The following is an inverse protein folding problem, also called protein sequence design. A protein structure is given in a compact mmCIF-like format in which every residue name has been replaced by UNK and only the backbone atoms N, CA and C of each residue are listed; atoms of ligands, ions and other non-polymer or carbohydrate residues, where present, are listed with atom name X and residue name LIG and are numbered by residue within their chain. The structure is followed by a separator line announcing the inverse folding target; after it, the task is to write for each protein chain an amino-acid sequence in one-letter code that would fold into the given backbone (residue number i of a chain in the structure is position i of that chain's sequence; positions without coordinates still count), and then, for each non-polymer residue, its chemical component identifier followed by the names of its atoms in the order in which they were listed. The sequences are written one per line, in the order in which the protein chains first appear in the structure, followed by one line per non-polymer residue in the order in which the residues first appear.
data_IF_389726255153
#
_entry.id   IF_389726255153
#
_cell.length_a   1.000
_cell.length_b   1.000
_cell.length_c   1.000
_cell.angle_alpha   90.00
_cell.angle_beta   90.00
_cell.angle_gamma   90.00
#
_symmetry.space_group_name_H-M   'P 1'
#
loop_
_entity.id
_entity.type
_entity.pdbx_description
1 polymer ?
#
# COMPACT_ATOMS: atom_id res chain seq x y z
N UNK A 1 11.46 -37.01 -18.24
CA UNK A 1 9.75 -37.84 -17.84
C UNK A 1 9.35 -36.82 -16.85
N UNK A 2 9.56 -35.96 -15.87
CA UNK A 2 8.42 -34.56 -15.38
C UNK A 2 8.12 -33.51 -16.11
N UNK A 3 9.03 -32.82 -17.25
CA UNK A 3 8.05 -32.29 -17.82
C UNK A 3 7.27 -33.00 -19.24
N UNK A 4 7.68 -34.03 -19.82
CA UNK A 4 6.34 -34.63 -20.33
C UNK A 4 5.48 -35.66 -19.69
N UNK A 5 5.40 -35.50 -18.01
CA UNK A 5 4.48 -35.69 -17.17
C UNK A 5 3.41 -34.64 -17.34
N UNK A 6 4.41 -33.44 -17.36
CA UNK A 6 2.99 -32.14 -17.03
C UNK A 6 2.58 -32.10 -18.45
N UNK A 7 2.96 -32.18 -19.35
CA UNK A 7 2.56 -31.97 -20.78
C UNK A 7 1.85 -32.86 -20.99
N UNK A 8 1.69 -34.06 -20.64
CA UNK A 8 0.68 -34.94 -20.81
C UNK A 8 -0.43 -34.24 -19.94
N UNK A 9 -0.63 -33.99 -18.53
CA UNK A 9 -1.05 -33.66 -17.81
C UNK A 9 -2.16 -32.75 -18.38
N UNK A 10 -1.41 -31.33 -18.90
CA UNK A 10 -2.20 -30.31 -19.13
C UNK A 10 -3.26 -30.84 -20.38
N UNK A 11 -2.88 -32.07 -21.48
CA UNK A 11 -3.84 -32.56 -22.31
C UNK A 11 -4.95 -33.42 -21.60
N UNK A 12 -4.69 -33.98 -20.61
CA UNK A 12 -5.93 -34.79 -19.94
C UNK A 12 -7.29 -33.44 -19.79
N UNK A 13 -8.40 -33.82 -20.30
CA UNK A 13 -9.28 -33.00 -19.22
C UNK A 13 -10.11 -32.70 -17.78
N UNK A 14 -10.01 -32.00 -17.50
CA UNK A 14 -10.26 -31.81 -15.53
C UNK A 14 -11.42 -31.24 -15.05
N UNK A 15 -12.35 -31.18 -14.46
CA UNK A 15 -12.05 -32.92 -13.76
C UNK A 15 -12.31 -33.94 -14.39
N UNK A 16 -11.74 -34.99 -14.16
CA UNK A 16 -11.60 -36.57 -14.78
C UNK A 16 -13.59 -36.71 -14.68
N UNK A 17 -14.56 -37.23 -15.79
CA UNK A 17 -15.92 -37.50 -15.50
C UNK A 17 -15.86 -38.78 -14.37
N UNK A 18 -16.80 -38.53 -13.43
CA UNK A 18 -17.06 -39.16 -12.63
C UNK A 18 -16.08 -38.82 -11.10
N UNK A 19 -15.01 -37.72 -10.89
CA UNK A 19 -14.74 -37.47 -9.84
C UNK A 19 -16.03 -36.40 -8.99
N UNK A 20 -15.91 -36.61 -7.72
CA UNK A 20 -16.39 -35.33 -6.85
C UNK A 20 -16.37 -35.76 -5.64
N UNK A 21 -16.23 -34.60 -4.65
CA UNK A 21 -16.25 -34.92 -3.30
C UNK A 21 -15.01 -34.53 -3.06
N UNK A 22 -14.43 -35.29 -1.70
CA UNK A 22 -12.79 -35.09 -1.50
C UNK A 22 -12.16 -36.16 -1.94
N UNK A 23 -12.44 -37.13 -2.93
CA UNK A 23 -11.81 -37.84 -4.25
C UNK A 23 -10.91 -36.97 -5.42
N UNK A 24 -11.97 -36.20 -5.56
CA UNK A 24 -11.58 -35.00 -6.57
C UNK A 24 -10.49 -34.28 -6.04
N UNK A 25 -10.86 -33.29 -5.05
CA UNK A 25 -9.93 -32.56 -4.54
C UNK A 25 -8.83 -32.78 -3.90
N UNK A 26 -8.42 -33.90 -3.58
CA UNK A 26 -7.05 -34.76 -3.46
C UNK A 26 -6.43 -35.10 -5.21
N UNK A 27 -7.01 -35.38 -5.90
CA UNK A 27 -6.51 -35.69 -7.44
C UNK A 27 -6.32 -34.18 -7.97
N UNK A 28 -7.31 -32.80 -7.78
CA UNK A 28 -7.03 -31.85 -8.31
C UNK A 28 -5.85 -31.69 -7.49
N UNK A 29 -5.68 -31.73 -6.85
CA UNK A 29 -3.99 -30.75 -5.50
C UNK A 29 -2.93 -31.35 -6.27
N UNK A 30 -2.82 -32.91 -6.15
CA UNK A 30 -1.75 -33.94 -7.12
C UNK A 30 -1.47 -33.60 -8.39
N UNK A 31 -2.41 -32.89 -9.15
CA UNK A 31 -2.60 -32.39 -10.46
C UNK A 31 -1.66 -31.36 -10.45
N UNK A 32 -1.86 -30.34 -9.32
CA UNK A 32 -1.68 -28.80 -10.20
C UNK A 32 0.05 -29.54 -9.04
N UNK A 33 -0.08 -29.94 -7.71
CA UNK A 33 1.89 -30.05 -7.35
C UNK A 33 2.45 -30.72 -8.70
N UNK A 34 1.82 -31.57 -9.54
CA UNK A 34 2.64 -32.00 -10.73
C UNK A 34 3.06 -31.41 -11.52
N UNK A 35 1.92 -30.00 -11.89
CA UNK A 35 2.30 -29.39 -12.84
C UNK A 35 3.16 -28.12 -12.54
N UNK A 36 3.11 -27.75 -11.27
CA UNK A 36 3.90 -26.95 -10.19
C UNK A 36 5.16 -26.96 -10.55
N UNK A 37 5.43 -28.35 -9.81
CA UNK A 37 6.89 -28.96 -9.64
C UNK A 37 7.48 -29.06 -11.04
N UNK A 38 6.86 -29.84 -12.38
CA UNK A 38 7.49 -29.57 -13.23
C UNK A 38 7.65 -29.09 -14.19
N UNK A 39 7.16 -28.11 -14.20
CA UNK A 39 6.94 -27.02 -15.09
C UNK A 39 8.41 -26.32 -14.43
N UNK A 40 8.51 -25.75 -13.26
CA UNK A 40 9.99 -25.37 -12.61
C UNK A 40 11.93 -25.60 -13.38
N UNK A 41 11.99 -24.81 -13.24
CA UNK A 41 13.38 -24.59 -13.49
C UNK A 41 14.32 -26.09 -12.66
N UNK A 42 15.13 -26.89 -13.36
CA UNK A 42 15.78 -28.13 -12.55
C UNK A 42 16.18 -27.67 -10.93
N UNK A 43 16.98 -26.18 -11.21
CA UNK A 43 17.68 -25.82 -9.81
C UNK A 43 16.31 -26.03 -8.30
N UNK A 44 14.89 -25.44 -8.79
CA UNK A 44 13.77 -24.88 -8.15
C UNK A 44 12.81 -25.70 -7.65
N UNK A 45 13.17 -27.18 -8.59
CA UNK A 45 12.39 -28.01 -8.04
C UNK A 45 12.23 -28.66 -7.08
N UNK A 46 13.07 -28.46 -5.68
CA UNK A 46 13.40 -28.85 -4.98
C UNK A 46 12.36 -28.19 -3.36
N UNK A 47 13.08 -26.72 -4.20
CA UNK A 47 12.20 -25.80 -2.83
C UNK A 47 11.02 -25.76 -3.42
N UNK A 48 10.34 -25.79 -4.95
CA UNK A 48 8.68 -26.32 -5.51
C UNK A 48 8.12 -26.99 -4.70
N UNK A 49 8.78 -28.32 -4.77
CA UNK A 49 8.55 -29.64 -3.81
C UNK A 49 7.49 -29.78 -2.37
N UNK A 50 8.90 -29.01 -1.87
CA UNK A 50 9.11 -28.83 -0.41
C UNK A 50 8.16 -28.33 -0.23
N UNK A 51 7.92 -26.72 -0.74
CA UNK A 51 6.38 -25.25 -0.38
C UNK A 51 5.22 -26.02 -0.97
N UNK A 52 5.23 -27.23 -1.75
CA UNK A 52 3.84 -27.49 -2.59
C UNK A 52 2.84 -28.38 -1.78
N UNK A 53 3.82 -28.32 -0.18
CA UNK A 53 3.10 -29.77 0.56
C UNK A 53 2.51 -28.73 1.85
N UNK A 54 2.67 -27.50 1.54
CA UNK A 54 1.85 -26.15 2.71
C UNK A 54 1.01 -25.73 2.00
N UNK A 55 0.97 -26.13 0.67
CA UNK A 55 -0.55 -25.54 0.20
C UNK A 55 -1.93 -25.99 0.42
N UNK A 56 -2.53 -24.62 1.17
CA UNK A 56 -4.21 -25.30 1.86
C UNK A 56 -5.01 -25.85 0.67
N UNK A 57 -5.51 -27.16 1.03
CA UNK A 57 -6.44 -27.67 0.43
C UNK A 57 -7.82 -26.97 -0.09
N UNK A 58 -8.13 -25.94 0.43
CA UNK A 58 -9.09 -25.32 0.53
C UNK A 58 -9.17 -23.98 -0.70
N UNK A 59 -8.10 -23.82 -1.78
CA UNK A 59 -7.97 -22.56 -2.21
C UNK A 59 -8.39 -23.75 -3.97
N UNK A 60 -8.65 -22.71 -4.73
CA UNK A 60 -9.40 -22.70 -5.71
C UNK A 60 -8.34 -22.97 -6.89
N UNK A 61 -8.45 -23.60 -7.96
CA UNK A 61 -7.07 -23.70 -8.77
C UNK A 61 -7.04 -22.80 -10.20
N UNK A 62 -5.95 -22.17 -10.21
CA UNK A 62 -5.71 -20.96 -11.20
C UNK A 62 -5.72 -21.38 -12.89
N UNK A 63 -6.68 -20.83 -13.76
CA UNK A 63 -6.40 -21.44 -15.49
C UNK A 63 -5.02 -20.68 -15.93
N UNK A 64 -5.16 -21.48 -17.24
CA UNK A 64 -3.86 -20.99 -17.47
C UNK A 64 -4.38 -19.79 -18.83
N UNK A 65 -3.28 -19.00 -18.59
CA UNK A 65 -3.50 -18.09 -19.81
C UNK A 65 -1.65 -17.90 -20.21
N UNK A 66 -1.79 -17.31 -22.04
CA UNK A 66 -0.56 -17.85 -23.00
C UNK A 66 0.38 -16.87 -22.59
N UNK A 67 1.78 -17.24 -22.89
CA UNK A 67 2.98 -15.86 -23.11
C UNK A 67 3.14 -15.45 -23.92
N UNK A 68 3.07 -14.23 -24.19
CA UNK A 68 4.04 -13.39 -25.11
C UNK A 68 5.05 -12.58 -24.91
N UNK A 69 6.51 -12.93 -25.04
CA UNK A 69 7.45 -12.89 -25.03
C UNK A 69 7.68 -11.24 -25.59
N UNK A 70 8.56 -10.44 -24.83
CA UNK A 70 8.66 -9.54 -25.36
C UNK A 70 10.63 -9.77 -25.04
N UNK A 71 11.18 -9.10 -25.47
CA UNK A 71 12.60 -9.24 -25.50
C UNK A 71 13.08 -8.07 -24.89
N UNK A 72 13.77 -7.73 -23.49
CA UNK A 72 15.08 -6.88 -23.46
C UNK A 72 16.48 -6.98 -23.48
N UNK A 73 16.84 -5.63 -24.25
CA UNK A 73 18.28 -5.68 -24.26
C UNK A 73 19.26 -5.43 -23.46
N UNK A 74 20.06 -5.96 -22.93
CA UNK A 74 20.90 -4.98 -21.64
C UNK A 74 22.17 -3.92 -22.68
N UNK A 75 22.03 -2.68 -21.58
CA UNK A 75 23.13 -2.03 -22.01
C UNK A 75 24.31 -1.50 -20.58
N UNK A 76 25.19 -2.06 -20.94
CA UNK A 76 26.18 -2.21 -19.65
C UNK A 76 26.64 -0.96 -19.62
N UNK A 77 26.44 -0.23 -18.24
CA UNK A 77 27.37 0.91 -18.41
C UNK A 77 28.31 1.46 -16.73
N UNK A 78 29.55 1.50 -16.82
CA UNK A 78 30.60 0.97 -15.65
C UNK A 78 29.70 2.52 -14.53
N UNK A 79 29.82 2.48 -13.73
CA UNK A 79 29.40 3.41 -12.26
C UNK A 79 30.96 3.68 -11.80
N UNK A 80 31.18 4.99 -12.01
CA UNK A 80 32.37 6.14 -11.11
C UNK A 80 32.15 6.35 -9.73
N UNK A 81 32.89 5.81 -8.96
CA UNK A 81 31.87 6.38 -7.47
C UNK A 81 32.15 7.83 -7.02
N UNK A 82 31.02 8.31 -6.93
CA UNK A 82 30.71 9.81 -6.07
C UNK A 82 30.46 9.39 -5.21
N UNK A 83 30.86 9.86 -3.97
CA UNK A 83 29.70 9.80 -2.56
C UNK A 83 29.01 10.95 -2.68
N UNK A 84 27.45 10.32 -2.92
CA UNK A 84 26.21 11.26 -2.24
C UNK A 84 26.02 10.49 -1.65
N UNK A 85 25.39 11.69 -0.39
CA UNK A 85 24.17 11.82 0.37
C UNK A 85 22.92 10.45 -0.15
N UNK A 86 22.67 9.34 0.84
CA UNK A 86 21.93 8.16 0.93
C UNK A 86 20.71 9.16 0.33
N UNK A 87 20.16 8.77 -1.42
CA UNK A 87 18.67 8.96 -1.63
C UNK A 87 17.91 8.17 -1.01
N UNK A 88 16.61 8.73 0.11
CA UNK A 88 15.97 7.86 0.72
C UNK A 88 15.12 7.00 -0.34
N UNK A 89 14.98 6.01 -0.33
CA UNK A 89 14.28 5.18 -1.40
C UNK A 89 13.27 5.34 -0.72
N UNK A 90 12.17 5.31 -1.00
CA UNK A 90 10.99 6.25 -1.14
C UNK A 90 10.04 7.38 -1.23
N UNK A 91 10.05 7.37 -2.49
CA UNK A 91 9.76 9.04 -3.28
C UNK A 91 7.95 9.41 -3.31
N UNK A 92 7.23 8.57 -2.57
CA UNK A 92 5.81 8.74 -2.40
C UNK A 92 5.51 10.39 -1.28
N UNK A 93 4.61 10.89 -1.48
CA UNK A 93 4.49 11.66 0.36
C UNK A 93 2.99 11.51 -0.11
N UNK A 94 2.65 11.94 1.51
CA UNK A 94 1.15 11.49 1.35
C UNK A 94 0.88 12.43 2.63
N UNK A 95 -0.89 12.90 2.29
CA UNK A 95 -1.58 13.29 3.52
C UNK A 95 -2.98 12.68 4.14
N UNK A 96 -2.92 12.02 5.23
CA UNK A 96 -3.80 11.63 5.76
C UNK A 96 -4.37 12.46 7.05
N UNK A 97 -5.36 11.74 7.66
CA UNK A 97 -5.31 12.41 9.16
C UNK A 97 -5.45 13.76 9.40
N UNK A 98 -6.48 14.05 8.55
CA UNK A 98 -6.66 15.70 8.30
C UNK A 98 -7.10 16.24 10.06
N UNK A 99 -6.96 17.47 9.84
CA UNK A 99 -8.01 17.72 11.61
C UNK A 99 -8.35 19.03 10.77
N UNK A 100 -9.17 19.69 11.84
CA UNK A 100 -9.86 21.20 11.54
C UNK A 100 -9.26 21.85 11.72
N UNK A 101 -9.18 23.15 10.63
CA UNK A 101 -7.87 23.94 10.70
C UNK A 101 -8.36 24.76 11.79
N UNK A 102 -6.71 25.41 12.25
CA UNK A 102 -6.86 26.25 13.74
C UNK A 102 -7.82 27.89 13.36
N UNK A 103 -8.84 27.73 14.46
CA UNK A 103 -9.60 28.70 14.25
C UNK A 103 -10.74 28.93 12.88
N UNK A 104 -10.87 27.63 12.59
CA UNK A 104 -12.32 27.46 11.22
C UNK A 104 -13.08 27.26 12.28
N UNK A 105 -14.32 27.54 11.77
CA UNK A 105 -15.97 27.30 12.32
C UNK A 105 -16.52 26.43 11.37
N UNK A 106 -15.55 25.91 10.33
CA UNK A 106 -16.37 24.98 9.27
C UNK A 106 -17.24 23.61 9.59
N UNK A 107 -18.21 23.55 9.14
CA UNK A 107 -18.79 22.18 9.22
C UNK A 107 -18.43 20.99 8.79
N UNK A 108 -17.48 21.31 8.01
CA UNK A 108 -16.99 20.19 6.95
C UNK A 108 -15.66 20.12 7.37
N UNK A 109 -15.17 18.45 7.46
CA UNK A 109 -14.18 17.79 7.76
C UNK A 109 -14.14 16.71 6.83
N UNK A 110 -13.03 17.48 5.98
CA UNK A 110 -12.49 16.15 4.64
C UNK A 110 -11.57 14.95 5.51
N UNK A 111 -12.05 14.17 5.03
CA UNK A 111 -11.56 13.02 4.92
C UNK A 111 -10.66 12.25 3.91
N UNK A 112 -9.90 11.10 3.89
CA UNK A 112 -9.12 10.47 2.96
C UNK A 112 -7.59 11.20 2.57
N UNK A 113 -7.33 10.87 1.52
CA UNK A 113 -5.78 11.29 1.24
C UNK A 113 -4.92 12.22 0.16
N UNK A 114 -4.32 13.03 0.53
CA UNK A 114 -3.90 13.48 -0.49
C UNK A 114 -2.52 12.91 -1.04
N UNK A 115 -1.85 12.71 -2.41
CA UNK A 115 -0.51 12.40 -2.73
C UNK A 115 -0.21 13.55 -3.34
N UNK A 116 1.22 13.54 -2.88
CA UNK A 116 2.50 14.59 -3.56
C UNK A 116 3.25 13.95 -4.10
N UNK A 117 3.47 14.56 -5.42
CA UNK A 117 4.57 13.92 -6.49
C UNK A 117 5.16 14.97 -7.16
N UNK A 118 6.72 15.25 -6.82
CA UNK A 118 7.74 16.19 -7.61
C UNK A 118 7.71 15.66 -8.94
N UNK A 119 7.84 16.13 -9.94
CA UNK A 119 8.07 15.65 -10.83
C UNK A 119 8.88 16.02 -11.75
N UNK A 120 10.05 15.49 -12.66
CA UNK A 120 11.24 15.23 -12.81
C UNK A 120 11.32 16.90 -14.02
N UNK A 121 10.37 17.22 -14.51
CA UNK A 121 9.77 18.67 -15.02
C UNK A 121 10.05 20.03 -14.15
N UNK A 122 10.00 19.71 -13.09
CA UNK A 122 9.62 20.72 -11.61
C UNK A 122 8.29 21.27 -11.50
N UNK A 123 7.24 20.12 -12.20
CA UNK A 123 6.04 20.41 -11.32
C UNK A 123 5.17 19.48 -10.43
N UNK A 124 4.83 19.63 -9.42
CA UNK A 124 3.96 19.06 -8.25
C UNK A 124 2.78 18.42 -8.95
N UNK A 125 2.27 17.06 -8.88
CA UNK A 125 1.48 16.56 -9.32
C UNK A 125 0.77 16.13 -7.76
N UNK A 126 -0.21 16.66 -7.70
CA UNK A 126 -1.40 16.63 -6.19
C UNK A 126 -2.68 15.79 -6.61
N UNK A 127 -2.47 14.25 -6.10
CA UNK A 127 -3.35 13.29 -6.67
C UNK A 127 -4.32 13.25 -5.21
N UNK A 128 -5.60 13.28 -5.16
CA UNK A 128 -6.23 13.13 -4.01
C UNK A 128 -7.95 12.61 -4.15
N UNK A 129 -8.32 11.91 -2.92
CA UNK A 129 -9.77 11.28 -2.63
C UNK A 129 -9.98 11.56 -1.39
N UNK A 130 -10.74 12.63 -1.40
CA UNK A 130 -11.03 13.38 -0.22
C UNK A 130 -13.07 13.28 -0.25
N UNK A 131 -13.32 12.99 0.73
CA UNK A 131 -15.03 12.79 1.42
C UNK A 131 -15.24 14.10 2.24
N UNK A 132 -16.17 14.23 2.74
CA UNK A 132 -16.22 15.53 3.97
C UNK A 132 -16.08 16.83 3.67
N UNK A 133 -16.33 17.22 2.36
CA UNK A 133 -16.22 18.26 1.49
C UNK A 133 -17.03 19.20 1.50
N UNK A 134 -16.90 20.29 1.27
CA UNK A 134 -18.29 21.69 1.30
C UNK A 134 -18.76 21.14 -0.15
N UNK A 135 -20.30 21.16 0.13
CA UNK A 135 -21.34 20.33 -1.43
C UNK A 135 -20.99 22.17 -2.44
N UNK A 136 -20.92 22.74 -1.74
CA UNK A 136 -20.63 23.77 -2.51
C UNK A 136 -19.65 23.52 -3.92
N UNK A 137 -18.74 23.30 -3.38
CA UNK A 137 -17.60 23.39 -4.26
C UNK A 137 -17.72 22.38 -5.77
N UNK A 138 -17.40 23.23 -6.52
CA UNK A 138 -17.84 22.79 -7.97
C UNK A 138 -16.81 23.58 -8.66
N UNK A 139 -17.00 23.16 -10.26
CA UNK A 139 -15.98 23.63 -11.10
C UNK A 139 -16.26 25.58 -11.29
N UNK A 140 -17.10 26.03 -11.22
CA UNK A 140 -17.71 27.35 -11.47
C UNK A 140 -17.25 28.21 -10.48
N UNK A 141 -16.20 27.50 -9.48
CA UNK A 141 -15.66 28.65 -8.31
C UNK A 141 -14.84 29.40 -9.18
N UNK A 142 -14.71 31.19 -8.66
CA UNK A 142 -14.19 31.82 -9.22
C UNK A 142 -13.29 32.63 -7.98
N UNK A 143 -13.39 32.31 -6.72
CA UNK A 143 -12.33 33.33 -6.14
C UNK A 143 -11.52 32.55 -5.68
N UNK A 144 -10.28 33.22 -5.10
CA UNK A 144 -8.83 32.78 -4.45
C UNK A 144 -8.98 31.49 -3.79
N UNK A 145 -8.32 30.53 -3.72
CA UNK A 145 -8.57 29.35 -3.11
C UNK A 145 -10.11 28.47 -3.20
N UNK A 146 -10.68 28.95 -3.30
CA UNK A 146 -12.04 28.25 -3.72
C UNK A 146 -11.45 26.79 -4.29
N UNK A 147 -12.25 25.84 -2.69
CA UNK A 147 -12.03 24.52 -3.03
C UNK A 147 -10.68 23.84 -3.61
N UNK A 148 -9.74 24.92 -2.48
CA UNK A 148 -8.16 24.58 -3.00
C UNK A 148 -8.06 23.28 -2.09
N UNK A 149 -6.91 22.57 -2.87
CA UNK A 149 -5.54 21.66 -2.06
C UNK A 149 -4.85 22.58 -2.27
N UNK A 150 -3.75 23.13 -1.32
CA UNK A 150 -2.67 24.22 -1.08
C UNK A 150 -1.90 23.46 -0.45
N UNK A 151 -0.65 23.58 -0.43
CA UNK A 151 0.68 23.00 0.31
C UNK A 151 1.09 24.58 0.89
N UNK A 152 1.14 24.74 2.11
CA UNK A 152 1.70 25.63 2.83
C UNK A 152 3.06 25.82 3.84
N UNK A 153 4.09 26.80 4.11
CA UNK A 153 5.06 26.60 4.31
C UNK A 153 4.99 26.42 5.76
N UNK A 154 4.11 26.37 6.56
CA UNK A 154 3.82 25.95 8.12
C UNK A 154 3.96 24.29 8.47
N UNK A 155 4.64 23.79 9.26
CA UNK A 155 5.00 22.35 9.36
C UNK A 155 4.06 21.94 10.64
N UNK A 156 2.83 22.54 11.29
CA UNK A 156 1.96 22.20 12.10
C UNK A 156 0.44 22.73 11.67
N UNK A 157 -0.54 20.98 12.40
CA UNK A 157 -1.74 22.44 12.26
C UNK A 157 -2.34 22.39 13.42
N UNK A 158 -1.42 22.79 13.98
CA UNK A 158 -1.95 23.34 16.19
C UNK A 158 -1.45 24.96 15.58
N UNK A 159 -0.82 25.13 14.52
CA UNK A 159 -0.49 26.70 14.17
C UNK A 159 -1.45 27.27 13.12
N UNK A 160 -1.40 28.46 12.68
CA UNK A 160 -1.25 28.95 11.32
C UNK A 160 -0.05 28.72 10.44
N UNK A 161 -0.73 27.99 8.81
CA UNK A 161 -0.24 27.22 8.19
C UNK A 161 1.16 28.39 7.32
N UNK A 162 0.63 30.08 7.67
CA UNK A 162 1.59 30.69 7.19
C UNK A 162 0.91 31.39 5.65
N UNK A 163 2.34 31.05 4.45
CA UNK A 163 1.87 31.19 3.11
C UNK A 163 2.34 30.14 2.35
N UNK A 164 0.84 30.01 1.07
CA UNK A 164 1.41 29.36 0.39
C UNK A 164 2.58 29.21 -0.09
N UNK A 165 3.15 27.70 -0.82
CA UNK A 165 4.05 27.57 -1.47
C UNK A 165 4.57 27.71 -3.03
N UNK A 166 3.48 27.86 -3.68
CA UNK A 166 3.43 28.35 -5.01
C UNK A 166 2.16 29.76 -4.88
N UNK A 167 2.10 29.94 -6.25
CA UNK A 167 1.29 30.87 -6.14
C UNK A 167 -0.48 31.43 -6.57
N UNK A 168 -0.76 31.20 -5.21
CA UNK A 168 -2.69 30.72 -5.58
C UNK A 168 -3.31 30.81 -6.22
N UNK A 169 -2.82 31.95 -7.79
CA UNK A 169 -3.73 31.52 -8.70
C UNK A 169 -3.22 30.62 -9.76
N UNK A 170 -2.73 29.68 -9.08
CA UNK A 170 -2.91 27.66 -9.64
C UNK A 170 -3.85 26.68 -9.42
N UNK A 171 -5.02 27.46 -9.58
CA UNK A 171 -6.47 26.56 -9.53
C UNK A 171 -6.10 25.30 -8.85
N UNK A 172 -5.85 24.26 -7.48
CA UNK A 172 -5.59 23.05 -7.48
C UNK A 172 -7.47 23.14 -6.94
N UNK A 173 -7.98 22.69 -7.87
CA UNK A 173 -9.30 22.48 -7.50
C UNK A 173 -9.95 21.03 -7.46
N UNK A 174 -10.41 21.02 -5.90
CA UNK A 174 -11.66 19.37 -5.70
C UNK A 174 -12.84 19.77 -6.41
N UNK A 175 -13.79 18.76 -6.42
CA UNK A 175 -15.12 18.57 -6.37
C UNK A 175 -15.96 18.13 -5.87
N UNK A 176 -17.50 18.61 -5.00
CA UNK A 176 -17.99 17.54 -4.06
C UNK A 176 -18.28 16.40 -4.93
N UNK A 177 -18.02 15.98 -6.41
CA UNK A 177 -18.36 14.92 -6.39
C UNK A 177 -18.51 13.47 -6.01
N UNK A 178 -19.31 12.72 -5.64
CA UNK A 178 -18.70 11.14 -5.62
C UNK A 178 -17.77 10.40 -6.42
N UNK A 179 -17.20 11.26 -7.02
CA UNK A 179 -15.94 10.41 -7.74
C UNK A 179 -15.00 11.76 -7.48
N UNK A 180 -14.82 12.47 -6.65
CA UNK A 180 -13.48 13.22 -6.02
C UNK A 180 -12.09 12.67 -5.69
N UNK A 181 -12.06 11.47 -6.68
CA UNK A 181 -10.62 11.23 -7.26
C UNK A 181 -10.06 11.87 -8.02
N UNK A 182 -9.36 12.72 -8.04
CA UNK A 182 -8.88 13.93 -9.13
C UNK A 182 -6.97 13.52 -9.22
N UNK A 183 -6.81 14.47 -9.81
CA UNK A 183 -5.08 14.34 -9.79
C UNK A 183 -5.06 15.99 -10.57
N UNK A 184 -4.05 16.87 -10.47
CA UNK A 184 -3.74 18.07 -10.79
C UNK A 184 -2.35 18.30 -10.62
N UNK A 185 -1.58 18.72 -11.62
CA UNK A 185 -0.29 18.91 -11.93
C UNK A 185 -0.25 20.47 -11.98
N UNK A 186 0.49 20.70 -10.79
CA UNK A 186 1.02 22.51 -11.19
C UNK A 186 2.96 22.56 -11.11
N UNK A 187 2.99 23.79 -11.63
CA UNK A 187 4.29 24.11 -12.02
C UNK A 187 4.54 24.82 -10.32
N UNK A 188 5.46 24.39 -9.36
CA UNK A 188 5.60 24.89 -7.99
C UNK A 188 7.27 24.78 -8.48
N UNK A 189 8.47 23.89 -8.94
CA UNK A 189 9.84 23.95 -8.86
C UNK A 189 10.36 23.06 -8.04
N UNK A 190 9.21 22.96 -6.84
CA UNK A 190 10.00 22.49 -5.30
C UNK A 190 9.71 20.49 -5.53
N UNK A 191 10.94 20.25 -5.07
CA UNK A 191 11.19 19.19 -4.95
C UNK A 191 10.50 18.23 -4.01
N UNK A 192 10.66 17.13 -3.38
CA UNK A 192 10.02 16.36 -2.52
C UNK A 192 10.30 16.77 -0.92
N UNK A 193 11.78 17.19 -1.01
CA UNK A 193 12.83 17.87 0.05
C UNK A 193 11.77 19.61 0.76
N UNK A 194 11.40 20.02 -0.20
CA UNK A 194 10.98 20.99 -0.04
C UNK A 194 9.39 21.08 0.69
N UNK A 195 8.40 20.61 0.28
CA UNK A 195 7.39 19.86 0.41
C UNK A 195 6.84 18.98 1.45
N UNK A 196 8.38 18.03 1.95
CA UNK A 196 8.24 17.33 3.25
C UNK A 196 8.19 17.48 4.35
N UNK A 197 7.37 17.15 5.76
CA UNK A 197 6.89 18.09 6.69
C UNK A 197 6.11 19.60 6.53
N UNK A 198 5.78 19.81 5.63
CA UNK A 198 5.04 20.94 5.15
C UNK A 198 3.36 20.34 5.29
N UNK A 199 2.32 21.63 5.20
CA UNK A 199 1.04 21.56 5.57
C UNK A 199 0.23 21.13 4.44
N UNK A 200 -0.61 20.37 3.56
CA UNK A 200 -1.97 20.43 2.79
C UNK A 200 -3.16 21.18 3.46
N UNK A 201 -3.61 22.02 3.49
CA UNK A 201 -4.87 22.61 3.27
C UNK A 201 -5.55 22.59 2.57
N UNK A 202 -6.97 22.26 2.77
CA UNK A 202 -8.45 22.55 2.04
C UNK A 202 -9.10 23.58 2.58
N UNK A 203 -9.90 24.05 1.26
CA UNK A 203 -10.57 25.07 1.37
C UNK A 203 -11.47 24.96 1.19
N UNK A 204 -12.75 25.51 1.68
CA UNK A 204 -14.31 25.47 1.25
C UNK A 204 -14.59 26.50 -0.32
N UNK A 205 -15.71 26.34 -0.37
CA UNK A 205 -16.22 27.60 -1.79
C UNK A 205 -15.87 28.52 -1.35
N UNK A 206 -15.95 29.69 -0.27
CA UNK A 206 -15.32 30.76 0.08
C UNK A 206 -14.16 31.16 0.07
N UNK A 207 -12.84 29.82 0.44
CA UNK A 207 -12.07 30.28 -0.01
C UNK A 207 -11.36 30.08 1.21
N UNK A 208 -12.23 29.69 2.53
CA UNK A 208 -11.81 29.26 3.90
C UNK A 208 -10.91 28.38 4.28
N UNK A 209 -9.88 28.61 4.85
CA UNK A 209 -9.28 27.09 5.03
C UNK A 209 -10.25 26.48 6.33
N UNK A 210 -10.75 24.90 5.99
CA UNK A 210 -11.70 24.24 6.58
C UNK A 210 -10.70 22.89 7.53
N UNK A 211 -9.83 22.61 6.89
CA UNK A 211 -8.89 21.46 7.46
C UNK A 211 -7.02 21.36 6.98
N UNK A 212 -6.37 20.69 8.02
CA UNK A 212 -5.20 20.52 7.15
C UNK A 212 -4.67 19.29 7.75
N UNK A 213 -3.54 19.19 7.13
CA UNK A 213 -2.71 18.03 7.32
C UNK A 213 -1.15 18.09 6.93
N UNK A 214 -0.28 17.20 7.72
CA UNK A 214 0.92 17.53 7.18
C UNK A 214 1.32 16.02 6.29
N UNK A 215 2.40 16.76 5.40
CA UNK A 215 2.80 15.87 4.42
C UNK A 215 3.93 14.91 4.71
N UNK A 216 4.01 13.72 5.06
CA UNK A 216 4.86 12.77 5.26
C UNK A 216 5.45 12.13 4.69
N UNK A 217 6.51 11.13 4.59
CA UNK A 217 6.92 10.60 3.99
C UNK A 217 5.89 8.89 4.04
N UNK A 218 5.73 8.46 2.73
CA UNK A 218 5.06 7.26 2.57
C UNK A 218 5.67 6.11 3.88
N UNK A 219 4.78 6.03 5.05
CA UNK A 219 5.28 4.75 5.83
C UNK A 219 4.36 3.45 5.12
N UNK A 220 3.80 3.77 4.12
CA UNK A 220 2.68 3.16 3.77
C UNK A 220 3.25 2.39 2.49
N UNK A 221 3.12 0.95 2.62
CA UNK A 221 3.54 0.35 1.81
C UNK A 221 2.91 0.25 0.25
N UNK A 222 3.90 0.91 -0.28
CA UNK A 222 4.12 1.24 -2.25
C UNK A 222 3.32 -0.37 -2.37
N UNK A 223 1.52 -0.31 -3.33
CA UNK A 223 1.44 -1.67 -3.72
C UNK A 223 1.60 -1.47 -5.15
N UNK A 224 2.18 -3.38 -5.71
CA UNK A 224 2.07 -2.78 -7.02
C UNK A 224 1.14 -4.31 -7.09
N UNK A 225 1.23 -4.50 -8.70
CA UNK A 225 0.18 -5.44 -9.14
C UNK A 225 0.39 -7.14 -8.33
N UNK A 226 -0.01 -7.50 -7.58
CA UNK A 226 -0.12 -9.08 -7.48
C UNK A 226 0.53 -9.73 -8.58
N UNK A 227 1.79 -10.90 -8.22
CA UNK A 227 2.20 -11.41 -9.46
C UNK A 227 1.39 -12.77 -10.10
N UNK A 228 1.24 -12.64 -10.91
CA UNK A 228 -0.08 -13.56 -12.13
C UNK A 228 -1.25 -13.56 -11.75
N UNK A 229 -1.69 -11.86 -10.91
CA UNK A 229 -2.81 -11.51 -10.72
C UNK A 229 -3.69 -11.16 -12.41
N UNK A 230 -4.45 -11.85 -13.30
CA UNK A 230 -4.89 -11.95 -14.54
C UNK A 230 -6.43 -11.17 -14.77
N UNK A 231 -6.63 -10.94 -13.48
CA UNK A 231 -7.62 -9.76 -13.55
C UNK A 231 -7.54 -8.50 -13.90
N UNK A 232 -9.05 -7.95 -14.16
CA UNK A 232 -8.91 -6.86 -14.64
C UNK A 232 -9.14 -5.03 -13.80
N UNK A 233 -9.14 -5.70 -12.82
CA UNK A 233 -9.16 -4.52 -11.12
C UNK A 233 -7.42 -3.45 -11.81
N UNK A 234 -7.87 -2.40 -11.79
CA UNK A 234 -7.24 -1.50 -11.27
C UNK A 234 -5.84 -1.79 -10.30
N UNK A 235 -4.69 -1.34 -10.65
CA UNK A 235 -3.45 -1.08 -9.36
C UNK A 235 -4.15 -0.51 -8.17
N UNK A 236 -4.26 -1.61 -7.07
CA UNK A 236 -3.75 -0.96 -5.87
C UNK A 236 -3.17 0.55 -6.05
N UNK A 237 -4.47 1.71 -5.37
CA UNK A 237 -3.84 2.88 -5.26
C UNK A 237 -3.94 2.93 -3.32
N UNK A 238 -3.10 3.84 -3.15
CA UNK A 238 -2.92 4.29 -1.34
C UNK A 238 -2.19 3.17 -1.13
N UNK A 239 -2.19 2.87 1.04
CA UNK A 239 -1.38 2.50 1.29
C UNK A 239 -1.91 2.01 2.46
N UNK A 240 -1.00 0.90 3.54
CA UNK A 240 -1.35 0.29 4.77
C UNK A 240 -0.05 1.32 5.79
N UNK A 241 -0.46 1.61 6.77
CA UNK A 241 0.31 1.90 7.78
C UNK A 241 0.54 0.72 9.02
N UNK A 242 1.44 0.22 9.28
CA UNK A 242 1.60 -0.88 10.14
C UNK A 242 2.30 -0.53 11.40
N UNK A 243 1.85 -0.45 12.68
CA UNK A 243 2.26 0.08 14.10
C UNK A 243 2.34 -1.28 14.71
N UNK A 244 3.79 -1.55 15.66
CA UNK A 244 3.56 -3.13 15.91
C UNK A 244 3.84 -2.78 17.89
N UNK A 245 3.13 -3.24 18.46
CA UNK A 245 3.32 -3.02 20.32
C UNK A 245 2.64 -3.91 20.88
N UNK A 246 3.87 -5.06 21.55
CA UNK A 246 3.62 -6.07 22.71
C UNK A 246 3.41 -7.52 21.59
N UNK A 247 3.80 -7.68 20.60
CA UNK A 247 2.87 -8.73 19.81
C UNK A 247 1.92 -8.08 18.50
N UNK A 248 1.48 -6.93 18.94
CA UNK A 248 0.07 -6.70 17.96
C UNK A 248 0.44 -5.64 17.41
N UNK A 249 -0.01 -5.84 15.98
CA UNK A 249 -0.14 -5.28 14.85
C UNK A 249 -1.49 -4.41 14.81
N UNK A 250 -1.07 -2.64 14.83
CA UNK A 250 -2.28 -1.71 14.38
C UNK A 250 -2.17 -1.43 13.23
N UNK A 251 -3.51 -1.50 12.26
CA UNK A 251 -3.70 -1.40 11.21
C UNK A 251 -4.13 -0.23 10.48
N UNK A 252 -3.38 0.88 10.13
CA UNK A 252 -4.22 1.98 9.31
C UNK A 252 -4.37 1.66 7.68
N UNK A 253 -5.38 2.33 7.23
CA UNK A 253 -4.97 2.39 5.89
C UNK A 253 -5.46 2.90 5.11
N UNK A 254 -5.81 3.23 3.90
CA UNK A 254 -6.48 4.48 2.49
C UNK A 254 -6.32 3.93 1.80
N UNK A 255 -7.46 2.99 0.79
CA UNK A 255 -6.84 2.99 -0.34
C UNK A 255 -7.95 3.98 -1.16
N UNK A 256 -7.82 4.12 -2.66
CA UNK A 256 -7.89 5.06 -3.53
C UNK A 256 -8.84 4.38 -4.46
N UNK A 257 -8.24 3.27 -5.16
CA UNK A 257 -8.07 2.41 -6.33
C UNK A 257 -7.77 1.28 -6.07
N UNK A 258 -8.30 0.71 -7.32
CA UNK A 258 -7.79 -0.92 -7.43
C UNK A 258 -8.35 -1.68 -6.32
N UNK A 259 -9.44 -1.14 -5.96
CA UNK A 259 -10.37 -2.60 -4.84
C UNK A 259 -11.31 -3.31 -5.60
N UNK A 260 -11.97 -4.29 -5.25
CA UNK A 260 -12.98 -5.00 -5.73
C UNK A 260 -14.45 -4.22 -5.70
N UNK A 261 -15.25 -3.99 -6.24
CA UNK A 261 -16.52 -3.20 -5.99
C UNK A 261 -17.47 -3.90 -5.10
N UNK A 262 -17.46 -5.69 -5.04
CA UNK A 262 -18.27 -6.20 -4.34
C UNK A 262 -18.01 -6.63 -3.15
N UNK A 263 -16.82 -5.63 -2.30
CA UNK A 263 -16.54 -5.87 -1.03
C UNK A 263 -17.62 -4.38 -0.43
N UNK A 264 -19.01 -4.14 -0.68
CA UNK A 264 -19.65 -3.62 0.03
C UNK A 264 -19.97 -3.60 0.88
N UNK A 265 -19.54 -4.87 1.81
CA UNK A 265 -20.16 -5.50 3.24
C UNK A 265 -18.54 -6.18 3.94
N UNK A 266 -18.44 -6.23 5.30
CA UNK A 266 -18.09 -6.88 5.95
C UNK A 266 -17.87 -8.38 5.88
N UNK A 267 -18.88 -9.11 4.96
CA UNK A 267 -18.99 -10.14 5.35
C UNK A 267 -19.68 -10.83 3.67
N UNK A 268 -18.88 -12.22 3.43
CA UNK A 268 -18.63 -12.52 2.47
C UNK A 268 -18.64 -14.19 2.37
N UNK A 269 -18.35 -15.14 1.66
CA UNK A 269 -18.28 -16.45 1.94
C UNK A 269 -17.00 -17.30 1.50
N UNK A 270 -16.19 -16.29 0.53
CA UNK A 270 -15.00 -16.76 0.20
C UNK A 270 -13.85 -16.37 1.24
N UNK A 271 -12.82 -17.49 1.47
CA UNK A 271 -11.73 -17.66 2.51
C UNK A 271 -10.93 -15.89 2.00
N UNK A 272 -10.61 -15.43 2.61
CA UNK A 272 -9.43 -14.06 2.71
C UNK A 272 -10.29 -12.53 1.83
N UNK A 273 -11.65 -13.53 1.85
CA UNK A 273 -11.99 -12.03 0.47
C UNK A 273 -12.34 -10.70 1.12
N UNK A 274 -12.23 -9.79 0.35
CA UNK A 274 -11.22 -8.10 0.83
C UNK A 274 -10.46 -7.97 1.74
N UNK A 275 -9.86 -9.08 1.95
CA UNK A 275 -8.39 -9.10 3.08
C UNK A 275 -7.74 -8.06 2.78
N UNK A 276 -6.77 -7.50 4.10
CA UNK A 276 -5.33 -7.11 4.06
C UNK A 276 -4.71 -7.48 5.08
N UNK A 277 -3.89 -7.97 4.64
CA UNK A 277 -2.57 -9.20 5.21
C UNK A 277 -1.53 -8.94 5.64
N UNK A 278 -0.90 -9.03 6.36
CA UNK A 278 0.99 -9.59 6.29
C UNK A 278 1.02 -10.70 6.27
N UNK A 279 1.73 -10.94 5.17
CA UNK A 279 2.28 -12.60 4.44
C UNK A 279 3.65 -12.75 4.83
N UNK A 280 4.09 -14.37 4.78
CA UNK A 280 5.53 -14.79 5.26
C UNK A 280 6.56 -13.98 4.29
N UNK A 281 6.27 -14.29 3.16
CA UNK A 281 7.31 -13.39 2.08
C UNK A 281 7.92 -11.87 2.17
N UNK A 282 8.70 -12.02 1.76
CA UNK A 282 9.32 -10.89 2.09
C UNK A 282 9.83 -9.99 0.79
N UNK A 283 9.14 -10.25 -0.54
CA UNK A 283 9.04 -10.20 -1.91
C UNK A 283 7.59 -10.05 -2.26
N UNK A 284 7.42 -9.40 -3.42
CA UNK A 284 6.10 -9.14 -4.32
C UNK A 284 6.36 -9.33 -5.54
N UNK A 285 7.65 -9.99 -5.73
CA UNK A 285 7.82 -9.94 -7.07
C UNK A 285 7.51 -11.23 -7.71
N UNK A 286 7.46 -12.59 -7.07
CA UNK A 286 7.10 -13.68 -7.11
C UNK A 286 5.76 -14.23 -6.30
N UNK A 287 4.68 -14.51 -6.86
CA UNK A 287 3.61 -15.16 -6.44
C UNK A 287 4.17 -16.39 -5.57
N UNK A 288 5.00 -17.51 -5.67
CA UNK A 288 4.97 -18.41 -4.90
C UNK A 288 6.40 -18.12 -3.57
N UNK A 289 6.97 -17.50 -3.77
CA UNK A 289 7.67 -16.84 -2.70
C UNK A 289 7.04 -15.55 -1.19
N UNK A 290 5.95 -14.91 -1.70
CA UNK A 290 5.35 -14.46 -1.00
C UNK A 290 4.51 -15.55 0.07
N UNK A 291 4.02 -16.54 -0.31
CA UNK A 291 3.79 -17.48 1.11
C UNK A 291 2.06 -17.35 2.06
N UNK A 292 2.04 -17.53 2.63
CA UNK A 292 0.79 -17.55 3.52
C UNK A 292 0.71 -16.29 4.32
N UNK A 293 -0.30 -16.38 5.23
CA UNK A 293 -0.04 -14.95 6.44
C UNK A 293 0.93 -15.56 7.17
N UNK A 294 0.83 -14.15 7.66
CA UNK A 294 2.16 -14.13 8.94
C UNK A 294 1.59 -13.84 10.26
N UNK A 295 1.88 -15.01 11.34
CA UNK A 295 1.73 -15.18 12.56
C UNK A 295 1.89 -15.90 13.10
N UNK A 296 2.37 -15.73 14.22
CA UNK A 296 3.46 -16.92 15.35
C UNK A 296 1.95 -18.07 15.38
N UNK A 297 1.90 -19.23 14.84
CA UNK A 297 1.03 -20.37 14.97
C UNK A 297 1.55 -21.25 16.52
N UNK A 298 2.88 -21.12 17.20
CA UNK A 298 3.14 -21.44 18.47
C UNK A 298 2.03 -21.01 19.73
N UNK A 299 1.95 -19.63 19.51
CA UNK A 299 1.77 -18.74 20.05
C UNK A 299 -0.08 -18.97 20.45
N UNK A 300 -0.62 -18.79 18.81
CA UNK A 300 -1.56 -18.87 18.19
C UNK A 300 -2.61 -19.64 17.16
N UNK A 301 -3.04 -20.61 17.38
CA UNK A 301 -3.21 -21.66 16.51
C UNK A 301 -4.30 -21.90 15.64
N UNK A 302 -5.05 -20.40 15.80
CA UNK A 302 -6.16 -19.88 15.04
C UNK A 302 -5.15 -18.72 13.92
N UNK A 303 -5.73 -18.44 12.95
CA UNK A 303 -5.44 -17.60 11.65
C UNK A 303 -6.03 -15.92 12.39
N UNK A 304 -5.63 -15.11 12.75
CA UNK A 304 -6.05 -13.81 13.46
C UNK A 304 -6.63 -13.11 11.82
N UNK A 305 -5.48 -13.44 10.64
CA UNK A 305 -6.26 -12.44 9.63
C UNK A 305 -7.73 -12.59 8.82
N UNK A 306 -8.13 -13.80 9.37
CA UNK A 306 -9.44 -14.59 8.42
C UNK A 306 -10.56 -12.99 8.42
N UNK A 307 -10.14 -12.22 9.46
CA UNK A 307 -11.26 -11.30 9.97
C UNK A 307 -11.13 -10.27 9.65
N UNK A 308 -9.64 -9.84 9.28
CA UNK A 308 -9.39 -8.84 8.65
C UNK A 308 -9.77 -8.27 7.42
N UNK A 309 -10.99 -7.26 7.05
CA UNK A 309 -11.47 -6.96 5.87
C UNK A 309 -11.45 -5.78 5.88
N UNK A 310 -11.14 -5.10 4.47
CA UNK A 310 -11.26 -3.94 4.16
C UNK A 310 -12.61 -3.77 3.50
N UNK A 311 -14.21 -2.92 3.46
CA UNK A 311 -15.20 -2.39 2.99
C UNK A 311 -15.17 -1.41 1.88
N UNK A 312 -15.93 -1.25 1.45
CA UNK A 312 -16.08 0.01 -0.19
C UNK A 312 -17.75 0.26 0.29
N UNK A 313 -17.98 1.04 1.05
CA UNK A 313 -19.35 1.83 1.44
C UNK A 313 -19.82 2.42 0.26
N UNK A 314 -20.24 1.74 -1.01
CA UNK A 314 -20.59 2.11 -2.17
C UNK A 314 -20.21 2.98 -2.77
N UNK A 315 -18.90 3.80 -2.68
CA UNK A 315 -17.63 3.52 -4.19
C UNK A 315 -16.18 4.01 -2.95
N UNK A 316 -15.36 3.79 -3.57
CA UNK A 316 -14.26 4.10 -2.93
C UNK A 316 -14.13 5.86 -2.51
N UNK A 317 -13.46 5.82 -1.27
CA UNK A 317 -12.28 5.28 -1.07
C UNK A 317 -12.72 3.92 -0.19
N UNK A 318 -11.50 3.15 0.63
CA UNK A 318 -11.55 2.50 1.66
C UNK A 318 -10.62 2.70 2.53
N UNK A 319 -11.13 3.14 4.38
CA UNK A 319 -9.99 3.33 5.42
C UNK A 319 -10.37 2.62 6.33
N UNK A 320 -9.28 2.56 7.12
CA UNK A 320 -9.58 2.16 8.81
C UNK A 320 -9.09 2.96 8.97
N UNK A 321 -8.53 2.68 10.63
CA UNK A 321 -7.77 3.81 11.41
C UNK A 321 -7.43 2.35 12.65
N UNK A 322 -6.22 2.29 13.00
CA UNK A 322 -6.34 1.78 13.94
C UNK A 322 -7.09 0.46 15.09
N UNK A 323 -6.97 -0.81 13.18
CA UNK A 323 -7.14 -2.01 13.19
C UNK A 323 -6.39 -3.11 14.37
N UNK A 324 -6.53 -3.38 15.65
CA UNK A 324 -5.60 -4.13 15.69
C UNK A 324 -5.57 -5.29 15.60
N UNK A 325 -4.24 -6.27 15.67
CA UNK A 325 -4.43 -7.98 15.13
C UNK A 325 -2.84 -8.18 15.57
N UNK A 326 -3.94 -9.38 17.02
CA UNK A 326 -2.21 -9.62 17.74
C UNK A 326 -1.91 -10.97 17.07
N UNK A 327 -0.60 -10.80 16.09
CA UNK A 327 0.00 -11.81 15.67
C UNK A 327 0.86 -12.46 16.87
N UNK A 328 1.33 -12.18 17.72
CA UNK A 328 2.49 -12.79 18.72
C UNK A 328 4.04 -12.49 18.04
N UNK A 329 4.28 -10.99 16.64
CA UNK A 329 5.61 -10.48 16.38
C UNK A 329 5.47 -9.46 16.57
N UNK A 330 6.90 -8.94 16.97
CA UNK A 330 7.37 -7.45 17.05
C UNK A 330 7.40 -6.31 16.06
N UNK A 331 8.18 -5.68 15.99
CA UNK A 331 8.27 -4.51 14.33
C UNK A 331 9.13 -5.14 13.57
N UNK A 332 10.04 -5.78 14.30
CA UNK A 332 11.91 -6.16 13.97
C UNK A 332 11.35 -7.58 12.76
N UNK A 333 10.35 -8.52 13.34
CA UNK A 333 9.54 -9.72 12.85
C UNK A 333 8.78 -9.40 11.34
N UNK A 334 8.30 -8.12 11.63
CA UNK A 334 6.80 -7.54 9.82
C UNK A 334 8.21 -6.79 9.39
N UNK A 335 9.10 -5.97 9.92
CA UNK A 335 9.94 -5.81 8.69
C UNK A 335 10.60 -6.19 7.40
N UNK A 336 10.04 -5.82 6.27
CA UNK A 336 10.43 -6.53 4.82
C UNK A 336 9.69 -7.21 4.66
N UNK A 337 8.11 -7.42 5.49
CA UNK A 337 7.13 -8.24 5.05
C UNK A 337 6.14 -8.00 3.77
N UNK A 338 5.65 -8.89 3.11
CA UNK A 338 4.25 -8.80 2.48
C UNK A 338 3.39 -8.23 2.67
N UNK A 339 2.17 -7.08 2.63
CA UNK A 339 1.13 -6.69 2.65
C UNK A 339 0.72 -7.51 1.35
N UNK A 340 -0.64 -8.04 1.29
CA UNK A 340 -1.48 -8.52 0.29
C UNK A 340 -3.05 -7.95 0.55
N UNK A 341 -3.60 -7.46 -0.64
CA UNK A 341 -4.44 -7.37 -0.44
C UNK A 341 -5.07 -8.20 -1.58
N UNK A 342 -6.79 -8.80 -1.28
CA UNK A 342 -7.02 -9.84 -1.73
C UNK A 342 -9.15 -8.96 -2.48
N UNK A 343 -9.31 -9.25 -3.57
CA UNK A 343 -10.80 -9.09 -4.13
C UNK A 343 -11.38 -9.94 -3.33
N UNK A 344 -12.79 -9.77 -3.63
CA UNK A 344 -14.78 -10.47 -3.15
C UNK A 344 -14.13 -11.92 -3.32
N UNK A 345 -13.36 -12.66 -4.04
CA UNK A 345 -13.24 -13.87 -4.17
C UNK A 345 -12.25 -14.59 -3.59
N UNK A 346 -11.62 -13.32 -3.16
CA UNK A 346 -10.36 -14.31 -2.41
C UNK A 346 -9.10 -14.12 -2.95
N UNK A 347 -8.79 -13.63 -4.12
CA UNK A 347 -7.36 -13.63 -5.21
C UNK A 347 -7.05 -12.60 -4.66
N UNK A 348 -5.65 -13.05 -4.94
CA UNK A 348 -4.84 -11.17 -4.34
C UNK A 348 -4.43 -10.84 -5.63
N UNK A 349 -4.75 -9.44 -5.77
CA UNK A 349 -4.83 -8.50 -6.35
C UNK A 349 -3.48 -7.25 -6.27
N UNK A 350 -3.37 -7.29 -4.79
CA UNK A 350 -1.94 -6.16 -4.55
C UNK A 350 -0.83 -6.85 -3.74
N UNK A 351 -0.07 -6.24 -4.18
CA UNK A 351 1.27 -6.39 -2.66
C UNK A 351 1.99 -5.52 -2.57
N UNK A 352 2.38 -5.35 -1.66
CA UNK A 352 3.51 -3.94 -1.06
C UNK A 352 4.46 -4.52 0.33
N UNK A 353 5.78 -3.56 0.46
CA UNK A 353 6.67 -4.02 1.13
C UNK A 353 6.12 -3.54 2.30
N UNK A 354 6.40 -4.07 3.50
CA UNK A 354 6.60 -2.97 4.91
C UNK A 354 7.91 -2.46 5.29
N UNK A 355 7.78 -1.27 5.64
CA UNK A 355 9.94 -0.82 5.69
C UNK A 355 9.61 -0.30 7.29
N UNK A 356 9.94 -0.78 7.74
CA UNK A 356 10.49 0.49 9.10
C UNK A 356 10.95 1.64 8.88
N UNK A 357 10.24 2.96 9.36
CA UNK A 357 11.18 3.93 8.86
C UNK A 357 12.56 3.62 9.76
N UNK A 358 13.95 3.73 9.69
CA UNK A 358 15.18 4.00 10.19
C UNK A 358 14.67 5.36 11.14
N UNK A 359 14.58 5.65 12.43
CA UNK A 359 14.45 6.98 13.03
C UNK A 359 15.94 7.52 12.69
N UNK A 360 16.44 8.64 12.05
CA UNK A 360 17.25 9.06 12.06
C UNK A 360 18.24 9.89 13.26
N UNK A 361 19.68 9.01 14.08
CA UNK A 361 19.75 9.73 14.70
C UNK A 361 19.77 11.18 14.99
N UNK A 362 18.83 11.64 16.23
CA UNK A 362 18.51 13.49 15.99
C UNK A 362 19.94 14.07 16.14
N UNK A 363 20.40 14.94 14.97
CA UNK A 363 21.52 15.84 14.79
C UNK A 363 22.20 15.98 16.67
N UNK A 364 23.18 15.41 16.88
CA UNK A 364 23.88 15.57 17.84
C UNK A 364 23.92 17.26 17.66
N UNK A 365 23.54 18.10 18.48
CA UNK A 365 23.53 19.36 18.49
C UNK A 365 25.02 19.41 19.43
N UNK A 366 26.02 19.99 17.79
CA UNK A 366 27.62 19.87 18.32
C UNK A 366 28.14 20.58 19.74
N UNK A 367 27.13 21.01 20.72
CA UNK A 367 27.24 22.38 21.89
C UNK A 367 27.57 21.46 22.72
N UNK A 368 26.99 19.99 23.31
CA UNK A 368 27.26 19.05 24.63
C UNK A 368 28.58 18.99 24.42
N UNK A 369 29.73 19.53 24.74
CA UNK A 369 30.81 18.97 25.48
C UNK A 369 31.01 18.35 26.59
N UNK A 370 30.33 16.74 26.78
CA UNK A 370 30.63 16.51 28.55
C UNK A 370 31.75 15.82 28.07
N UNK A 371 32.83 16.97 29.32
CA UNK A 371 34.03 16.23 29.75
C UNK A 371 33.61 15.58 30.53
N UNK A 372 33.43 14.18 30.44
CA UNK A 372 33.73 13.37 31.70
C UNK A 372 35.72 12.93 31.79
N UNK A 373 36.12 13.96 32.45
CA UNK A 373 36.97 13.91 33.26
C UNK A 373 37.03 14.36 34.54
N UNK A 374 36.35 12.96 35.65
CA UNK A 374 36.67 12.85 37.09
C UNK A 374 36.75 11.17 37.22
N UNK A 375 38.03 10.56 36.77
CA UNK A 375 38.61 9.58 37.94
C UNK A 375 38.97 10.23 39.32
N UNK A 376 39.22 9.87 40.63
CA UNK A 376 39.37 8.31 40.46
C UNK A 376 38.82 8.16 42.04
N UNK A 377 39.14 6.40 42.10
CA UNK A 377 39.15 5.73 44.12
C UNK A 377 37.38 5.35 43.85
N UNK A 378 37.51 4.24 44.60
CA UNK A 378 38.88 3.03 45.14
C UNK A 378 38.76 1.87 44.63
#
# INVERSE_FOLDING_TARGET
MCRDAADWLKGVPYPPTGASGAAGEKEAFLRACILDVCSAEPEDRKDVAENAGDQDPSEPPVPPSTTTTTTTTTTTSTSTTTTTTPAIVGDELYVFGFTPYVGSSSPYMPEGVVEVESLPDGNTRLSWSLTGLDPGCSRTCKNDNCCGVVIYEGTSCEEPAGSPLWDAGVSVRYTSSPSNVLSKEVKTGLANDDVLGRTVVIHDKKGRKIACGIIEPSTTTVFEKYPKYGGDLPLTSGGVQVESEDGTQTLSWLFTQGLDPRCDKTTCTAANCCGVHIHEGTTCSNAASVGGHYWNKDLYPEDPWMDVRYVIEGSMPSAVNDLTVTTGYNADDIDGRAVVVHDYDGVRIGCAIIEMLEEEPAPVDGDDLYVFDLSPYV
#
